data_IF_126375234857
#
_entry.id   IF_126375234857
#
_cell.length_a   1.000
_cell.length_b   1.000
_cell.length_c   1.000
_cell.angle_alpha   90.00
_cell.angle_beta   90.00
_cell.angle_gamma   90.00
#
_symmetry.space_group_name_H-M   'P 1'
#
loop_
_entity.id
_entity.type
_entity.pdbx_description
1 polymer ?
#
# COMPACT_ATOMS: atom_id res chain seq x y z
N UNK A 1 8.00 5.99 13.93
CA UNK A 1 7.23 6.00 12.51
C UNK A 1 7.63 5.58 11.08
N UNK A 2 7.39 4.36 10.75
CA UNK A 2 8.25 4.15 9.29
C UNK A 2 7.19 3.42 8.36
N UNK A 3 6.63 3.83 7.36
CA UNK A 3 5.31 3.62 6.93
C UNK A 3 6.25 2.83 5.19
N UNK A 4 5.20 1.51 5.12
CA UNK A 4 6.05 1.19 3.54
C UNK A 4 4.76 0.89 2.99
N UNK A 5 4.94 1.49 1.43
CA UNK A 5 4.08 2.08 0.66
C UNK A 5 4.36 0.58 -0.49
N UNK A 6 3.38 -0.59 -0.76
CA UNK A 6 3.47 -1.47 -1.95
C UNK A 6 2.78 -0.50 -2.86
N UNK A 7 3.20 -0.90 -4.36
CA UNK A 7 2.45 -0.26 -5.17
C UNK A 7 2.70 -1.40 -6.47
N UNK A 8 1.62 -1.87 -7.17
CA UNK A 8 1.32 -2.87 -7.88
C UNK A 8 0.70 -2.13 -9.22
N UNK A 9 1.39 -2.22 -10.60
CA UNK A 9 1.36 -1.21 -11.51
C UNK A 9 0.51 -2.98 -12.54
N UNK A 10 -0.91 -2.68 -13.15
CA UNK A 10 -1.08 -3.38 -14.68
C UNK A 10 -2.02 -2.86 -15.45
N UNK A 11 -1.37 -2.55 -16.22
CA UNK A 11 -2.22 -1.84 -17.16
C UNK A 11 -2.33 -0.17 -17.09
N UNK A 12 -3.97 -0.32 -16.96
CA UNK A 12 -4.24 0.73 -16.09
C UNK A 12 -5.07 0.62 -15.04
N UNK A 13 -4.90 -0.15 -13.85
CA UNK A 13 -5.22 -0.20 -12.80
C UNK A 13 -3.66 -0.08 -11.79
N UNK A 14 -3.78 0.69 -10.94
CA UNK A 14 -2.86 0.32 -9.79
C UNK A 14 -3.79 0.09 -8.53
N UNK A 15 -2.91 -0.79 -7.86
CA UNK A 15 -2.98 -0.96 -6.26
C UNK A 15 -1.99 0.29 -5.27
N UNK A 16 -2.88 0.34 -4.42
CA UNK A 16 -1.44 0.95 -3.40
C UNK A 16 -1.91 0.12 -1.96
N UNK A 17 -0.99 -0.24 -1.10
CA UNK A 17 -0.77 -1.11 -0.04
C UNK A 17 0.22 -0.11 0.82
N UNK A 18 -0.39 0.32 1.77
CA UNK A 18 0.21 0.86 3.03
C UNK A 18 0.22 0.38 3.80
N UNK A 19 1.74 0.00 4.76
CA UNK A 19 2.04 -0.85 5.70
C UNK A 19 2.55 0.14 6.82
N UNK A 20 2.48 0.37 8.12
CA UNK A 20 2.62 0.69 8.94
C UNK A 20 4.01 0.12 10.21
N UNK A 21 4.42 0.47 10.43
CA UNK A 21 5.83 -1.06 10.66
C UNK A 21 5.70 -1.39 12.36
N UNK A 22 5.33 0.19 13.12
CA UNK A 22 5.00 0.09 14.43
C UNK A 22 4.00 -0.31 14.73
N UNK A 23 2.61 -0.35 14.34
CA UNK A 23 1.59 -0.63 14.43
C UNK A 23 1.08 -1.86 14.10
N UNK A 24 1.81 -2.08 12.66
CA UNK A 24 1.38 -3.68 11.59
C UNK A 24 0.25 -3.56 11.30
N UNK A 25 -0.30 -2.49 11.10
CA UNK A 25 -1.69 -2.09 10.30
C UNK A 25 -1.39 -2.14 9.13
N UNK A 26 -2.56 -2.17 8.34
CA UNK A 26 -2.53 -2.50 7.01
C UNK A 26 -3.60 -1.46 6.17
N UNK A 27 -3.26 -0.68 4.90
CA UNK A 27 -5.03 0.10 4.22
C UNK A 27 -4.50 -0.48 2.72
N UNK A 28 -5.24 -0.92 1.83
CA UNK A 28 -5.21 -1.02 0.48
C UNK A 28 -6.44 -0.31 -0.35
N UNK A 29 -5.87 0.20 -1.06
CA UNK A 29 -6.67 1.40 -2.31
C UNK A 29 -6.71 0.13 -3.27
N UNK A 30 -7.48 0.68 -4.51
CA UNK A 30 -7.39 0.13 -5.34
C UNK A 30 -8.39 1.43 -6.27
N UNK A 31 -8.08 1.75 -7.38
CA UNK A 31 -8.57 2.70 -8.82
C UNK A 31 -8.49 2.21 -10.12
#
# INVERSE_FOLDING_TARGET
MTYRLGVDVGGTFTDLLLFEAESGSFWRHKT
#
